data_IF_172294278648
#
_entry.id   IF_172294278648
#
_cell.length_a   1.000
_cell.length_b   1.000
_cell.length_c   1.000
_cell.angle_alpha   90.00
_cell.angle_beta   90.00
_cell.angle_gamma   90.00
#
_symmetry.space_group_name_H-M   'P 1'
#
loop_
_entity.id
_entity.type
_entity.pdbx_description
1 polymer ?
#
# COMPACT_ATOMS: atom_id res chain seq x y z
N UNK A 1 -12.79 1.43 -11.92
CA UNK A 1 -13.44 0.44 -11.21
C UNK A 1 -13.20 1.26 -9.80
N UNK A 2 -13.72 0.82 -8.72
CA UNK A 2 -12.58 1.75 -7.59
C UNK A 2 -12.53 0.22 -7.20
N UNK A 3 -10.75 0.57 -6.09
CA UNK A 3 -10.15 -0.72 -5.90
C UNK A 3 -10.28 0.09 -4.47
N UNK A 4 -10.76 -0.84 -3.02
CA UNK A 4 -10.97 -0.91 -1.69
C UNK A 4 -9.48 -1.08 -1.44
N UNK A 5 -9.10 -0.11 0.10
CA UNK A 5 -7.93 -0.77 0.38
C UNK A 5 -8.35 -1.38 1.88
N UNK A 6 -7.97 -2.78 1.99
CA UNK A 6 -7.89 -4.01 2.78
C UNK A 6 -6.70 -3.15 4.20
N UNK A 7 -7.42 -3.32 4.99
CA UNK A 7 -6.07 -3.23 6.44
C UNK A 7 -5.87 -4.98 6.57
N UNK A 8 -4.70 -4.68 6.93
CA UNK A 8 -4.09 -6.09 7.78
C UNK A 8 -4.62 -6.22 9.01
N UNK A 9 -5.29 -7.19 9.41
CA UNK A 9 -5.78 -6.56 11.06
C UNK A 9 -5.13 -6.57 12.32
N UNK A 10 -2.93 -6.39 11.75
CA UNK A 10 -2.35 -6.05 13.36
C UNK A 10 -1.70 -5.02 12.73
N UNK A 11 -2.40 -4.16 11.53
CA UNK A 11 -2.11 -2.73 11.30
C UNK A 11 -2.17 -1.73 12.07
N UNK A 12 -3.54 -1.89 12.88
CA UNK A 12 -3.95 -1.02 13.71
C UNK A 12 -3.16 -1.02 15.05
N UNK A 13 -3.12 -2.47 15.53
CA UNK A 13 -2.26 -2.91 16.66
C UNK A 13 -1.23 -2.26 16.30
N UNK A 14 -0.33 -2.23 15.42
CA UNK A 14 0.92 -1.70 15.05
C UNK A 14 0.79 -0.33 15.04
N UNK A 15 0.54 0.80 15.17
CA UNK A 15 -0.33 2.27 15.29
C UNK A 15 -0.46 2.31 16.63
N UNK A 16 -0.88 1.40 17.41
CA UNK A 16 -1.51 2.02 18.80
C UNK A 16 -0.31 1.59 19.51
N UNK A 17 0.49 0.51 18.98
CA UNK A 17 2.05 0.43 19.79
C UNK A 17 3.04 1.19 19.09
N UNK A 18 2.89 2.18 18.60
CA UNK A 18 3.48 2.98 17.76
C UNK A 18 4.86 2.60 17.24
N UNK A 19 4.32 1.17 16.68
CA UNK A 19 5.73 0.87 15.51
C UNK A 19 4.99 1.04 14.26
N UNK A 20 4.12 1.79 14.12
CA UNK A 20 4.01 2.31 12.30
C UNK A 20 3.31 3.74 13.24
N UNK A 21 4.37 4.64 12.61
CA UNK A 21 3.88 5.64 12.43
C UNK A 21 3.88 6.22 11.15
N UNK A 22 2.45 6.98 11.06
CA UNK A 22 1.55 7.07 9.86
C UNK A 22 1.92 9.01 8.93
N UNK A 23 2.56 9.50 9.81
CA UNK A 23 3.56 10.68 9.69
C UNK A 23 5.10 10.62 9.10
N UNK A 24 5.65 9.92 10.30
CA UNK A 24 6.85 10.53 10.20
C UNK A 24 7.44 8.52 9.23
N UNK A 25 7.05 8.15 8.99
CA UNK A 25 7.25 6.52 8.35
C UNK A 25 7.75 6.67 6.64
N UNK A 26 8.96 6.53 6.58
CA UNK A 26 8.87 5.92 5.08
C UNK A 26 7.66 5.05 4.41
N UNK A 27 6.89 5.18 3.81
CA UNK A 27 6.06 4.17 3.02
C UNK A 27 6.47 3.94 1.72
N UNK A 28 6.47 2.30 0.95
CA UNK A 28 6.50 1.77 0.13
C UNK A 28 5.09 1.20 -0.72
N UNK A 29 5.10 0.91 -1.52
CA UNK A 29 4.34 -0.04 -2.04
C UNK A 29 4.78 -1.46 -3.03
N UNK A 30 4.48 -2.69 -3.07
CA UNK A 30 5.24 -3.80 -3.59
C UNK A 30 4.10 -4.14 -3.99
N UNK A 31 4.28 -5.13 -5.48
CA UNK A 31 3.38 -5.90 -6.41
C UNK A 31 3.43 -7.76 -5.95
N UNK A 32 2.38 -8.03 -6.20
CA UNK A 32 2.38 -9.54 -5.37
C UNK A 32 1.16 -10.10 -6.40
N UNK A 33 1.38 -10.94 -6.59
CA UNK A 33 0.11 -11.57 -7.71
C UNK A 33 0.37 -13.22 -6.57
N UNK A 34 0.48 -13.15 -5.02
CA UNK A 34 0.04 -14.48 -4.44
C UNK A 34 -0.77 -14.06 -3.76
N UNK A 35 -1.95 -14.96 -3.11
CA UNK A 35 -2.81 -14.41 -2.17
C UNK A 35 -2.72 -14.12 -1.08
N UNK A 36 -3.05 -13.01 -0.36
CA UNK A 36 -2.43 -12.42 1.08
C UNK A 36 -3.45 -13.19 2.39
N UNK A 37 -3.21 -13.33 3.47
CA UNK A 37 -4.16 -13.53 4.66
C UNK A 37 -4.16 -12.45 5.50
N UNK A 38 -4.70 -11.72 5.80
CA UNK A 38 -4.98 -10.40 6.44
C UNK A 38 -4.62 -10.84 8.01
N UNK A 39 -5.50 -11.51 8.57
CA UNK A 39 -5.16 -11.98 9.45
C UNK A 39 -3.73 -12.24 10.00
N UNK A 40 -3.15 -13.09 9.13
CA UNK A 40 -1.24 -13.33 9.93
C UNK A 40 -0.20 -12.92 9.13
N UNK A 41 -0.83 -12.59 7.67
CA UNK A 41 1.00 -11.18 7.03
C UNK A 41 0.56 -10.10 7.88
N UNK A 42 2.12 -9.90 8.87
CA UNK A 42 2.54 -8.51 9.69
C UNK A 42 3.33 -7.61 9.18
N UNK A 43 4.59 -8.34 8.41
CA UNK A 43 5.38 -7.84 7.78
C UNK A 43 6.18 -8.43 6.09
N UNK A 44 6.47 -7.24 5.80
CA UNK A 44 7.28 -7.42 4.64
C UNK A 44 7.47 -8.84 3.77
N UNK A 45 8.59 -9.66 4.69
CA UNK A 45 8.57 -11.29 4.78
C UNK A 45 7.54 -12.12 4.57
N UNK A 46 6.61 -11.85 4.70
CA UNK A 46 5.35 -12.84 4.72
C UNK A 46 4.79 -12.52 3.38
N UNK A 47 5.10 -11.58 2.89
CA UNK A 47 4.86 -10.98 1.28
C UNK A 47 5.57 -11.81 0.27
N UNK A 48 5.22 -12.75 -0.81
CA UNK A 48 5.81 -13.03 -2.07
C UNK A 48 5.43 -11.96 -2.77
N UNK A 49 6.78 -11.44 -3.53
CA UNK A 49 6.55 -10.19 -4.38
C UNK A 49 6.61 -10.59 -5.42
N UNK A 50 6.23 -10.55 -6.43
CA UNK A 50 6.78 -10.67 -8.20
C UNK A 50 8.13 -10.47 -8.12
N UNK A 51 8.52 -11.19 -9.59
CA UNK A 51 9.85 -11.04 -9.68
C UNK A 51 10.67 -10.06 -10.05
N UNK A 52 11.83 -9.81 -9.90
CA UNK A 52 12.34 -8.38 -10.15
C UNK A 52 12.92 -8.71 -11.74
N UNK A 53 12.69 -7.44 -12.17
CA UNK A 53 13.11 -7.16 -13.73
C UNK A 53 11.87 -6.47 -14.17
N UNK A 54 12.33 -6.02 -15.82
CA UNK A 54 11.28 -5.18 -16.49
C UNK A 54 11.23 -4.18 -16.07
N UNK A 55 12.04 -3.33 -14.92
CA UNK A 55 11.26 -2.14 -14.32
C UNK A 55 10.72 -2.09 -13.16
N UNK A 56 10.63 -3.10 -12.37
CA UNK A 56 10.50 -3.52 -11.38
C UNK A 56 11.45 -3.80 -10.67
N UNK A 57 11.27 -3.27 -9.37
CA UNK A 57 12.70 -3.34 -7.82
C UNK A 57 11.79 -4.21 -7.04
N UNK A 58 12.59 -5.30 -6.14
CA UNK A 58 12.29 -5.70 -4.91
C UNK A 58 12.13 -4.57 -4.22
N UNK A 59 11.19 -4.70 -3.13
CA UNK A 59 10.95 -3.78 -2.16
C UNK A 59 9.97 -2.29 -2.78
N UNK A 60 9.69 -2.44 -4.05
CA UNK A 60 9.04 -1.50 -4.78
C UNK A 60 9.14 -0.46 -4.81
N UNK A 61 8.19 0.38 -4.74
CA UNK A 61 8.45 2.13 -5.03
C UNK A 61 7.97 2.86 -3.67
N UNK A 62 8.19 3.90 -3.55
CA UNK A 62 8.48 4.94 -2.36
C UNK A 62 7.05 5.70 -2.65
N UNK A 63 6.60 5.90 -2.04
CA UNK A 63 5.33 6.78 -1.44
C UNK A 63 5.60 8.04 -1.28
N UNK A 64 5.47 8.87 -1.91
CA UNK A 64 6.51 10.34 -1.71
C UNK A 64 4.98 11.36 -1.20
N UNK A 65 5.57 12.54 -0.40
CA UNK A 65 3.95 13.08 0.23
C UNK A 65 3.26 12.77 0.79
N UNK A 66 3.97 11.56 1.81
CA UNK A 66 3.10 11.25 2.41
C UNK A 66 2.72 12.42 3.46
N UNK A 67 1.03 12.14 3.61
CA UNK A 67 0.35 13.12 4.89
C UNK A 67 -0.57 12.07 5.74
N UNK A 68 -0.37 12.69 7.15
CA UNK A 68 -1.59 12.20 7.96
C UNK A 68 -1.92 13.20 8.18
N UNK A 69 -3.53 13.67 7.83
CA UNK A 69 -4.66 14.72 8.42
C UNK A 69 -5.80 14.61 8.82
N UNK A 70 -6.72 15.31 9.26
CA UNK A 70 -7.61 15.45 9.34
C UNK A 70 -8.10 16.61 8.55
N UNK A 71 -8.51 16.56 7.08
CA UNK A 71 -8.20 17.29 6.07
C UNK A 71 -10.19 18.78 6.07
N UNK A 72 -10.98 18.25 6.98
CA UNK A 72 -11.67 18.70 6.99
C UNK A 72 -12.66 19.17 8.48
N UNK A 73 -11.64 19.17 9.26
CA UNK A 73 -11.82 18.95 10.38
C UNK A 73 -12.95 18.13 10.99
N UNK A 74 -13.66 17.09 10.73
CA UNK A 74 -14.84 16.13 11.23
C UNK A 74 -14.40 14.69 11.66
N UNK A 75 -13.11 14.80 12.42
CA UNK A 75 -12.81 13.88 13.44
C UNK A 75 -12.71 12.51 12.38
N UNK A 76 -12.28 12.85 10.85
CA UNK A 76 -12.32 11.59 10.06
C UNK A 76 -10.48 11.99 9.72
N UNK A 77 -9.61 11.10 10.17
CA UNK A 77 -8.26 11.26 9.47
C UNK A 77 -7.87 10.47 7.62
N UNK A 78 -7.00 11.06 7.42
CA UNK A 78 -6.76 10.59 6.17
C UNK A 78 -5.15 10.22 5.97
N UNK A 79 -5.02 9.06 5.70
CA UNK A 79 -3.82 8.73 5.15
C UNK A 79 -3.91 9.05 3.46
N UNK A 80 -2.41 9.62 3.21
CA UNK A 80 -2.60 10.19 0.90
C UNK A 80 -1.14 10.01 0.97
N UNK A 81 -0.89 10.07 0.10
CA UNK A 81 0.41 10.32 -0.84
C UNK A 81 0.05 11.11 -1.87
N UNK A 82 1.44 11.42 -2.62
CA UNK A 82 1.39 11.88 -4.13
C UNK A 82 0.94 10.27 -4.71
N UNK A 83 1.12 10.45 -6.02
CA UNK A 83 0.87 9.44 -7.51
C UNK A 83 1.97 8.74 -6.71
N UNK A 84 1.69 7.45 -7.35
CA UNK A 84 2.80 6.48 -7.45
C UNK A 84 2.85 5.71 -8.50
N UNK A 85 3.86 4.89 -9.14
CA UNK A 85 3.49 4.17 -10.77
C UNK A 85 4.89 3.30 -10.31
N UNK A 86 4.73 2.70 -11.46
CA UNK A 86 5.92 1.61 -12.31
C UNK A 86 5.45 1.76 -13.65
N UNK A 87 6.93 1.86 -14.21
CA UNK A 87 7.10 1.68 -15.83
C UNK A 87 7.96 0.35 -16.09
N UNK A 88 7.23 -0.25 -17.20
CA UNK A 88 7.43 -1.39 -17.38
C UNK A 88 9.01 -0.85 -18.75
N UNK A 89 10.19 -1.90 -18.51
CA UNK A 89 11.38 -1.45 -19.00
C UNK A 89 12.35 -2.91 -19.17
N UNK A 90 12.20 -2.87 -20.62
CA UNK A 90 12.96 -4.16 -21.13
C UNK A 90 12.32 -5.06 -21.02
N UNK A 91 10.58 -5.21 -21.28
CA UNK A 91 10.13 -6.39 -20.83
C UNK A 91 8.61 -6.11 -19.96
N UNK A 92 7.99 -7.17 -19.81
CA UNK A 92 6.55 -6.95 -19.36
C UNK A 92 6.59 -7.13 -17.57
N UNK A 93 5.91 -6.09 -16.88
CA UNK A 93 5.81 -6.48 -15.35
C UNK A 93 4.68 -7.50 -14.95
N UNK A 94 4.92 -8.26 -14.30
CA UNK A 94 3.84 -9.31 -13.35
C UNK A 94 3.28 -10.27 -14.53
N UNK A 95 2.47 -11.13 -14.01
CA UNK A 95 1.33 -10.71 -13.14
C UNK A 95 1.37 -10.43 -11.84
N UNK A 96 0.52 -9.74 -11.56
CA UNK A 96 0.46 -8.77 -9.80
C UNK A 96 -1.13 -8.96 -9.74
N UNK A 97 -1.82 -9.32 -8.55
CA UNK A 97 -3.52 -8.74 -8.77
C UNK A 97 -3.26 -8.12 -6.96
N UNK A 98 -1.95 -8.06 -6.73
CA UNK A 98 -2.44 -7.44 -5.55
C UNK A 98 -1.25 -5.68 -5.47
N UNK A 99 -1.47 -4.71 -4.25
CA UNK A 99 -0.33 -3.73 -3.91
C UNK A 99 -0.63 -3.99 -2.59
N UNK A 100 0.27 -3.94 -2.04
CA UNK A 100 0.77 -4.18 -0.77
C UNK A 100 1.54 -3.01 -0.32
N UNK A 101 0.66 -2.25 0.51
CA UNK A 101 1.43 -0.92 1.29
C UNK A 101 1.95 -1.29 2.72
N UNK A 102 3.45 -0.73 3.07
CA UNK A 102 4.00 -1.25 4.29
C UNK A 102 4.96 0.25 4.65
N UNK A 103 5.45 0.43 5.99
CA UNK A 103 6.08 1.12 6.27
C UNK A 103 7.96 0.75 6.52
N UNK A 104 8.95 1.10 5.65
CA UNK A 104 9.44 1.10 5.21
C UNK A 104 11.00 0.96 6.39
N UNK A 105 10.42 2.18 7.37
CA UNK A 105 11.10 2.44 8.01
C UNK A 105 11.10 2.31 9.61
N UNK A 106 9.50 1.13 9.84
CA UNK A 106 9.18 0.44 10.88
C UNK A 106 10.49 -0.63 10.96
N UNK A 107 10.39 -1.18 11.99
CA UNK A 107 11.22 -2.48 12.38
C UNK A 107 10.58 -3.64 11.66
N UNK A 108 11.14 -4.03 11.02
CA UNK A 108 11.14 -5.72 10.10
C UNK A 108 9.61 -5.22 9.15
N UNK A 109 9.74 -3.92 8.40
CA UNK A 109 8.80 -3.91 7.52
C UNK A 109 7.36 -4.01 7.62
N UNK A 110 6.95 -3.55 8.52
CA UNK A 110 5.56 -3.92 9.03
C UNK A 110 4.64 -3.12 7.78
N UNK A 111 3.44 -4.60 7.10
CA UNK A 111 2.40 -4.13 6.20
C UNK A 111 0.93 -3.21 6.68
N UNK A 112 0.78 -2.42 6.50
CA UNK A 112 -0.19 -1.58 6.38
C UNK A 112 -1.59 -2.12 5.87
N UNK A 113 -1.85 -2.40 4.77
CA UNK A 113 -3.07 -2.94 3.96
C UNK A 113 -2.76 -2.99 2.59
N UNK A 114 -3.67 -3.65 1.70
CA UNK A 114 -3.75 -3.81 0.29
C UNK A 114 -4.54 -3.37 -0.52
N UNK A 115 -4.03 -2.99 -1.76
CA UNK A 115 -5.43 -3.22 -3.23
C UNK A 115 -5.66 -4.43 -3.47
N UNK A 116 -6.87 -4.79 -3.68
CA UNK A 116 -7.28 -6.05 -4.73
C UNK A 116 -7.92 -5.61 -5.71
N UNK A 117 -6.95 -5.82 -6.80
CA UNK A 117 -7.63 -5.76 -8.33
C UNK A 117 -8.85 -6.52 -9.06
N UNK A 118 -8.64 -8.05 -7.85
CA UNK A 118 -9.78 -9.11 -8.21
C UNK A 118 -9.24 -9.84 -9.69
N UNK A 119 -8.73 -9.59 -10.03
CA UNK A 119 -7.73 -10.20 -11.41
C UNK A 119 -6.13 -9.96 -11.34
N UNK A 120 -5.34 -10.73 -12.32
CA UNK A 120 -4.20 -10.49 -12.33
C UNK A 120 -3.69 -9.68 -13.78
N UNK A 121 -3.13 -8.77 -13.30
CA UNK A 121 -2.91 -7.64 -14.17
C UNK A 121 -1.25 -7.14 -14.62
N UNK A 122 -1.08 -7.33 -16.09
CA UNK A 122 0.41 -7.22 -16.51
C UNK A 122 0.28 -6.06 -17.06
N UNK A 123 1.57 -5.36 -16.86
CA UNK A 123 2.17 -4.04 -16.94
C UNK A 123 3.01 -4.25 -18.57
N UNK A 124 2.54 -3.84 -19.89
CA UNK A 124 3.21 -4.25 -20.90
C UNK A 124 4.32 -3.46 -21.09
N UNK A 125 5.45 -3.59 -21.94
CA UNK A 125 6.71 -3.10 -22.25
C UNK A 125 6.31 -1.83 -22.49
N UNK A 126 7.29 -0.56 -21.95
CA UNK A 126 6.97 0.54 -22.35
C UNK A 126 5.39 1.22 -21.57
N UNK A 127 4.71 0.61 -21.08
CA UNK A 127 3.76 0.56 -20.33
C UNK A 127 3.93 1.54 -18.88
N UNK A 128 3.05 2.19 -18.05
CA UNK A 128 3.22 2.58 -16.71
C UNK A 128 1.91 1.90 -16.52
N UNK A 129 1.81 1.55 -14.73
CA UNK A 129 0.51 1.22 -14.29
C UNK A 129 0.84 2.58 -12.95
N UNK A 130 -0.07 3.18 -12.97
CA UNK A 130 0.13 4.47 -11.18
C UNK A 130 -1.33 4.55 -10.64
N UNK A 131 -1.23 4.32 -9.70
CA UNK A 131 -2.07 4.85 -8.43
C UNK A 131 -1.62 5.80 -8.01
N UNK A 132 -2.99 6.87 -7.90
CA UNK A 132 -3.51 7.73 -7.41
C UNK A 132 -4.50 8.12 -6.51
N UNK A 133 -3.79 8.56 -5.28
CA UNK A 133 -4.93 8.88 -4.34
C UNK A 133 -6.39 9.97 -4.61
N UNK A 134 -7.16 9.55 -3.89
CA UNK A 134 -8.57 10.48 -4.37
C UNK A 134 -8.90 11.12 -3.13
N UNK A 135 -9.90 12.05 -3.46
CA UNK A 135 -9.67 13.23 -2.17
C UNK A 135 -9.87 12.49 -0.73
N UNK A 136 -10.36 10.83 -0.59
CA UNK A 136 -10.63 10.15 0.15
C UNK A 136 -8.54 9.93 1.05
N UNK A 137 -7.92 9.61 -0.21
CA UNK A 137 -6.50 9.15 0.08
C UNK A 137 -6.29 8.02 -0.27
N UNK A 138 -5.50 7.02 0.35
CA UNK A 138 -5.46 5.72 0.51
C UNK A 138 -6.57 4.99 1.33
N UNK A 139 -6.17 5.47 2.61
CA UNK A 139 -7.47 5.49 3.86
C UNK A 139 -7.87 6.32 4.38
N UNK A 140 -8.98 6.39 4.93
CA UNK A 140 -9.66 6.94 6.42
C UNK A 140 -9.94 6.38 7.25
N UNK A 141 -9.96 7.04 8.43
CA UNK A 141 -10.00 5.98 10.31
C UNK A 141 -10.69 7.46 10.19
N UNK A 142 -11.83 7.15 11.29
CA UNK A 142 -12.30 8.54 12.08
C UNK A 142 -13.84 7.97 13.19
N UNK A 143 -14.15 9.01 14.07
CA UNK A 143 -15.45 9.12 14.68
C UNK A 143 -15.94 7.52 14.70
N UNK A 144 -16.09 6.75 15.93
CA UNK A 144 -17.23 6.39 17.05
C UNK A 144 -18.47 6.81 17.10
N UNK A 145 -19.54 6.28 17.12
CA UNK A 145 -20.54 6.38 17.40
C UNK A 145 -20.56 6.08 19.00
N UNK A 146 -21.55 6.28 20.14
CA UNK A 146 -22.19 5.99 21.17
C UNK A 146 -23.86 5.68 20.55
N UNK A 147 -24.50 5.04 20.66
CA UNK A 147 -26.13 5.15 20.76
C UNK A 147 -26.00 3.79 22.43
#
# INVERSE_FOLDING_TARGET
>A
MAVEFDHFYKAIGHQGAGRINLETDTFKAVLTNTALNLATNEVLADITQIANGNGYATGGVTLTSVVWSDPTADGKWRFTSAQFKWIASGGAIGPFRYIVIYSDTSASDKVVGRFDFGSAITIPDGSEFGITPGTDGIFRTGKGTLV
#
